data_IF_045449564206
#
_entry.id   IF_045449564206
#
_cell.length_a   1.000
_cell.length_b   1.000
_cell.length_c   1.000
_cell.angle_alpha   90.00
_cell.angle_beta   90.00
_cell.angle_gamma   90.00
#
_symmetry.space_group_name_H-M   'P 1'
#
loop_
_entity.id
_entity.type
_entity.pdbx_description
1 polymer ?
#
# COMPACT_ATOMS: atom_id res chain seq x y z
N UNK A 1 17.82 -15.17 -9.59
CA UNK A 1 19.26 -15.67 -9.05
C UNK A 1 19.18 -14.55 -8.00
N UNK A 2 18.26 -13.14 -7.92
CA UNK A 2 18.41 -12.69 -6.44
C UNK A 2 17.71 -12.66 -5.54
N UNK A 3 16.72 -13.79 -5.34
CA UNK A 3 15.77 -14.44 -4.11
C UNK A 3 16.77 -15.10 -3.43
N UNK A 4 17.72 -16.15 -3.57
CA UNK A 4 18.10 -16.78 -3.14
C UNK A 4 19.11 -16.41 -1.94
N UNK A 5 19.12 -15.48 -1.56
CA UNK A 5 20.47 -14.11 -0.37
C UNK A 5 19.01 -14.12 1.06
N UNK A 6 18.12 -13.65 0.39
CA UNK A 6 16.84 -13.67 1.35
C UNK A 6 16.17 -14.68 1.87
N UNK A 7 15.80 -14.40 3.51
CA UNK A 7 15.00 -15.28 3.60
C UNK A 7 13.85 -14.16 4.13
N UNK A 8 12.76 -14.99 4.94
CA UNK A 8 11.52 -15.14 4.52
C UNK A 8 11.01 -12.97 5.11
N UNK A 9 11.57 -12.75 5.96
CA UNK A 9 11.59 -11.34 6.78
C UNK A 9 12.14 -10.43 5.82
N UNK A 10 13.22 -10.60 5.23
CA UNK A 10 14.06 -9.77 4.77
C UNK A 10 13.07 -9.65 2.86
N UNK A 11 12.97 -10.76 2.77
CA UNK A 11 12.08 -10.67 1.27
C UNK A 11 10.64 -9.76 1.72
N UNK A 12 10.19 -9.46 3.04
CA UNK A 12 9.41 -8.61 3.27
C UNK A 12 9.54 -7.35 3.34
N UNK A 13 10.66 -6.81 3.72
CA UNK A 13 11.09 -5.29 3.85
C UNK A 13 11.56 -4.88 2.58
N UNK A 14 12.06 -5.72 1.75
CA UNK A 14 12.38 -5.43 0.74
C UNK A 14 11.39 -4.82 -0.23
N UNK A 15 10.26 -5.73 -0.26
CA UNK A 15 9.05 -5.73 -1.03
C UNK A 15 8.36 -4.58 -0.21
N UNK A 16 8.46 -4.77 0.69
CA UNK A 16 7.58 -3.04 1.36
C UNK A 16 7.93 -1.75 1.07
N UNK A 17 9.28 -1.54 0.69
CA UNK A 17 10.23 -0.49 0.19
C UNK A 17 10.29 -0.46 -0.98
N UNK A 18 9.93 -1.49 -2.14
CA UNK A 18 9.31 -1.50 -3.15
C UNK A 18 8.35 -0.76 -3.56
N UNK A 19 7.54 -1.54 -2.50
CA UNK A 19 5.45 -0.80 -2.95
C UNK A 19 5.61 0.43 -2.25
N UNK A 20 6.18 0.87 -1.23
CA UNK A 20 6.62 2.35 -0.46
C UNK A 20 6.71 3.31 -1.52
N UNK A 21 7.97 2.90 -2.40
CA UNK A 21 8.85 3.62 -3.39
C UNK A 21 7.66 3.68 -4.75
N UNK A 22 7.16 2.71 -5.33
CA UNK A 22 6.45 2.65 -6.32
C UNK A 22 4.77 3.60 -6.05
N UNK A 23 5.11 3.69 -4.58
CA UNK A 23 3.20 4.35 -4.25
C UNK A 23 4.22 5.83 -4.15
N UNK A 24 5.04 6.70 -3.67
CA UNK A 24 4.97 7.78 -3.78
C UNK A 24 5.78 7.93 -5.36
N UNK A 25 6.22 7.46 -5.80
CA UNK A 25 6.59 7.54 -7.40
C UNK A 25 5.37 7.83 -8.44
N UNK A 26 4.34 6.73 -7.79
CA UNK A 26 2.81 7.04 -8.71
C UNK A 26 2.34 7.92 -8.12
N UNK A 27 2.17 8.49 -6.54
CA UNK A 27 1.36 9.84 -6.41
C UNK A 27 2.36 11.10 -6.81
N UNK A 28 3.74 11.30 -6.72
CA UNK A 28 4.30 12.53 -7.70
C UNK A 28 4.16 12.36 -8.87
N UNK A 29 3.97 11.47 -9.42
CA UNK A 29 3.51 11.25 -11.19
C UNK A 29 2.58 11.71 -12.08
N UNK A 30 1.59 11.25 -10.65
CA UNK A 30 0.18 11.79 -10.62
C UNK A 30 -0.39 13.25 -10.77
N UNK A 31 0.44 13.99 -9.47
CA UNK A 31 0.21 14.87 -8.97
C UNK A 31 0.98 15.90 -10.11
N UNK A 32 2.29 16.00 -10.83
CA UNK A 32 2.96 16.76 -11.83
C UNK A 32 2.48 16.42 -13.15
N UNK A 33 1.81 15.42 -13.57
CA UNK A 33 1.90 15.12 -14.54
C UNK A 33 0.25 15.69 -15.39
N UNK A 34 -0.78 15.13 -14.20
CA UNK A 34 -2.37 15.49 -13.84
C UNK A 34 -2.63 16.94 -13.42
N UNK A 35 -1.61 17.67 -12.80
CA UNK A 35 -1.51 19.26 -12.13
C UNK A 35 -2.68 18.76 -10.73
N UNK A 36 -3.00 17.61 -10.37
CA UNK A 36 -3.77 17.11 -9.07
C UNK A 36 -3.46 17.83 -7.61
N UNK A 37 -5.19 18.06 -6.88
CA UNK A 37 -4.74 19.08 -5.91
C UNK A 37 -4.05 18.01 -4.77
N UNK A 38 -3.46 18.56 -3.53
CA UNK A 38 -3.31 17.54 -2.49
C UNK A 38 -4.86 16.93 -1.92
N UNK A 39 -5.78 17.67 -1.93
CA UNK A 39 -6.85 17.38 -1.82
C UNK A 39 -7.54 15.79 -2.43
N UNK A 40 -7.77 15.51 -3.39
CA UNK A 40 -7.94 14.05 -4.05
C UNK A 40 -6.77 13.13 -3.56
N UNK A 41 -5.42 13.50 -3.39
CA UNK A 41 -4.34 12.86 -3.43
C UNK A 41 -4.10 12.45 -2.18
N UNK A 42 -4.73 12.97 -0.91
CA UNK A 42 -4.49 12.79 0.29
C UNK A 42 -5.35 11.31 0.67
N UNK A 43 -6.44 10.83 0.02
CA UNK A 43 -7.21 9.64 0.03
C UNK A 43 -6.81 8.93 -0.33
N UNK A 44 -5.82 9.01 -1.48
CA UNK A 44 -5.58 7.77 -2.43
C UNK A 44 -4.10 7.30 -1.80
N UNK A 45 -3.57 8.44 -1.09
CA UNK A 45 -2.06 8.09 -0.19
C UNK A 45 -2.28 7.67 0.97
N UNK A 46 -3.13 7.87 1.45
CA UNK A 46 -3.89 7.62 3.41
C UNK A 46 -3.97 5.94 2.62
N UNK A 47 -4.91 5.42 1.45
CA UNK A 47 -5.39 4.33 1.57
C UNK A 47 -4.16 3.16 1.01
N UNK A 48 -3.40 3.71 0.03
CA UNK A 48 -1.98 2.82 -0.28
C UNK A 48 -1.02 2.36 1.23
N UNK A 49 -0.73 3.79 1.83
CA UNK A 49 -0.15 3.33 3.18
C UNK A 49 -0.62 2.55 3.87
N UNK A 50 -1.80 2.47 4.27
CA UNK A 50 -3.14 1.50 4.96
C UNK A 50 -2.83 -0.06 4.82
N UNK A 51 -2.81 -0.02 3.00
CA UNK A 51 -2.60 -1.02 2.16
C UNK A 51 -1.20 -2.00 2.52
N UNK A 52 -0.16 -1.55 2.63
CA UNK A 52 1.15 -1.62 2.69
C UNK A 52 1.49 -1.91 4.16
N UNK A 53 1.09 -1.13 5.29
CA UNK A 53 0.91 -1.36 6.41
C UNK A 53 0.34 -2.89 6.71
N UNK A 54 -1.17 -2.77 6.08
CA UNK A 54 -1.63 -4.06 6.24
C UNK A 54 -0.38 -5.31 5.70
N UNK A 55 -0.27 -5.06 4.38
CA UNK A 55 0.41 -6.51 4.47
C UNK A 55 1.78 -6.95 5.05
N UNK A 56 2.56 -5.81 5.68
CA UNK A 56 3.63 -5.77 6.46
C UNK A 56 2.78 -6.71 8.42
N UNK A 57 1.51 -6.26 8.24
CA UNK A 57 1.02 -7.07 9.57
C UNK A 57 1.18 -8.26 9.10
N UNK A 58 -0.20 -8.63 8.09
CA UNK A 58 -0.67 -10.04 7.45
C UNK A 58 0.71 -11.21 7.53
N UNK A 59 1.90 -10.95 7.29
CA UNK A 59 3.43 -11.55 6.53
C UNK A 59 3.83 -11.67 8.32
N UNK A 60 3.92 -10.33 9.36
CA UNK A 60 4.63 -10.52 10.10
C UNK A 60 3.83 -11.40 10.94
N UNK A 61 2.46 -11.21 11.10
CA UNK A 61 1.56 -12.45 12.49
C UNK A 61 1.94 -13.93 11.64
N UNK A 62 1.90 -14.34 10.61
CA UNK A 62 2.37 -15.61 9.88
C UNK A 62 3.76 -15.89 10.22
N UNK A 63 4.73 -15.05 10.54
CA UNK A 63 6.37 -15.18 10.92
C UNK A 63 6.33 -15.27 12.51
N UNK A 64 5.72 -14.51 12.99
CA UNK A 64 4.94 -15.06 14.30
C UNK A 64 4.12 -16.21 14.62
N UNK A 65 3.98 -16.68 14.42
CA UNK A 65 2.89 -17.96 14.20
C UNK A 65 1.41 -17.97 14.80
N UNK A 66 0.92 -16.92 14.17
CA UNK A 66 -0.33 -16.36 14.44
C UNK A 66 -1.18 -16.04 13.20
N UNK A 67 -1.14 -16.68 12.10
CA UNK A 67 -1.79 -16.58 10.72
C UNK A 67 -3.52 -16.11 11.18
N UNK A 68 -4.03 -16.10 12.37
CA UNK A 68 -5.63 -15.93 12.53
C UNK A 68 -5.16 -14.37 12.55
N UNK A 69 -4.54 -13.42 12.84
CA UNK A 69 -4.05 -12.22 12.95
C UNK A 69 -3.67 -11.65 11.51
N UNK A 70 -3.15 -12.52 11.07
CA UNK A 70 -3.08 -11.96 9.82
C UNK A 70 -4.41 -11.95 8.48
N UNK A 71 -5.30 -13.01 8.92
CA UNK A 71 -6.45 -13.29 8.58
C UNK A 71 -7.12 -11.52 8.92
N UNK A 72 -7.10 -11.58 10.27
CA UNK A 72 -7.78 -10.16 10.52
C UNK A 72 -7.20 -8.88 9.96
N UNK A 73 -6.27 -8.79 9.78
CA UNK A 73 -5.58 -7.77 9.20
C UNK A 73 -5.60 -7.65 7.84
N UNK A 74 -6.11 -8.36 7.13
CA UNK A 74 -7.03 -8.19 5.78
C UNK A 74 -8.05 -7.73 6.10
N UNK A 75 -8.77 -8.18 6.48
CA UNK A 75 -10.29 -8.00 7.52
C UNK A 75 -10.57 -6.28 7.37
N UNK A 76 -9.89 -5.72 8.40
CA UNK A 76 -10.18 -4.83 9.29
C UNK A 76 -8.79 -3.54 9.11
N UNK A 77 -7.81 -3.59 8.36
CA UNK A 77 -6.72 -3.24 7.81
C UNK A 77 -6.98 -3.19 6.51
N UNK A 78 -6.57 -3.86 5.87
CA UNK A 78 -6.17 -4.34 4.30
C UNK A 78 -7.74 -3.58 3.44
N UNK A 79 -8.53 -4.28 3.81
CA UNK A 79 -9.91 -3.80 2.59
C UNK A 79 -10.52 -2.30 3.29
N UNK A 80 -10.49 -2.16 4.45
CA UNK A 80 -10.87 -0.40 4.56
C UNK A 80 -9.93 0.45 3.99
N UNK A 81 -8.35 0.23 3.69
CA UNK A 81 -7.26 0.56 3.42
C UNK A 81 -7.37 0.97 1.86
N UNK A 82 -8.30 -0.69 1.14
CA UNK A 82 -8.17 -0.95 -0.42
C UNK A 82 -9.55 0.05 -0.56
N UNK A 83 -10.90 0.56 0.01
CA UNK A 83 -12.34 1.85 0.08
C UNK A 83 -11.50 2.79 0.38
N UNK A 84 -10.93 3.00 1.33
CA UNK A 84 -10.20 4.52 0.87
C UNK A 84 -9.26 4.95 -0.16
N UNK A 85 -8.23 4.08 -0.99
CA UNK A 85 -7.86 4.18 -2.31
C UNK A 85 -8.46 4.15 -3.26
N UNK A 86 -9.50 3.06 -3.39
CA UNK A 86 -10.33 3.32 -4.46
C UNK A 86 -11.21 4.66 -4.71
N UNK A 87 -11.51 5.15 -3.42
CA UNK A 87 -12.29 6.68 -3.04
C UNK A 87 -11.59 7.61 -3.69
N UNK A 88 -10.30 7.51 -3.25
CA UNK A 88 -9.28 8.60 -3.82
C UNK A 88 -9.08 8.35 -5.05
N UNK A 89 -8.97 7.14 -5.57
CA UNK A 89 -8.70 7.02 -7.31
C UNK A 89 -9.61 7.98 -7.91
N UNK A 90 -10.46 7.25 -7.77
CA UNK A 90 -11.90 7.84 -8.29
C UNK A 90 -11.94 9.48 -8.58
N UNK A 91 -11.57 10.04 -7.23
CA UNK A 91 -11.46 11.49 -7.29
C UNK A 91 -10.53 11.96 -7.85
N UNK A 92 -8.98 11.48 -7.78
CA UNK A 92 -8.13 11.84 -9.06
C UNK A 92 -8.69 11.63 -10.41
N UNK A 93 -9.21 10.40 -10.89
CA UNK A 93 -9.27 10.46 -12.02
C UNK A 93 -10.25 11.50 -12.17
N UNK A 94 -11.44 11.62 -11.22
CA UNK A 94 -12.40 13.11 -12.02
C UNK A 94 -11.59 14.42 -12.11
N UNK A 95 -10.64 14.80 -11.80
CA UNK A 95 -9.86 16.14 -11.59
C UNK A 95 -8.63 15.87 -13.10
N UNK A 96 -8.73 14.67 -12.84
CA UNK A 96 -7.84 14.57 -14.17
C UNK A 96 -8.35 14.74 -15.37
N UNK A 97 -9.41 13.95 -15.58
CA UNK A 97 -10.34 14.32 -17.10
C UNK A 97 -10.52 15.62 -17.08
#
# INVERSE_FOLDING_TARGET
MFLGIFTGIEVLFFMLGVLTTLTFVGLGWLKFTHNVGAKPLAPLAIGLLIMIAAIAWCVSSVLEGEPQAGSMGLMVIFLPGLVIASLGARQVYNVAR
#
